data_IF_441112544295
#
_entry.id   IF_441112544295
#
_cell.length_a   1.000
_cell.length_b   1.000
_cell.length_c   1.000
_cell.angle_alpha   90.00
_cell.angle_beta   90.00
_cell.angle_gamma   90.00
#
_symmetry.space_group_name_H-M   'P 1'
#
loop_
_entity.id
_entity.type
_entity.pdbx_description
1 polymer ?
#
# COMPACT_ATOMS: atom_id res chain seq x y z
N UNK A 1 22.60 -3.66 -33.39
CA UNK A 1 21.36 -2.90 -34.69
C UNK A 1 19.81 -2.85 -33.47
N UNK A 2 19.57 -2.28 -34.26
CA UNK A 2 18.16 -2.19 -33.58
C UNK A 2 16.94 -3.40 -33.72
N UNK A 3 16.40 -3.81 -32.53
CA UNK A 3 15.87 -4.83 -33.08
C UNK A 3 14.28 -5.32 -32.67
N UNK A 4 13.41 -5.89 -33.44
CA UNK A 4 12.04 -5.64 -32.77
C UNK A 4 11.71 -5.93 -30.94
N UNK A 5 10.48 -5.51 -30.98
CA UNK A 5 10.41 -5.91 -29.74
C UNK A 5 9.11 -4.80 -29.66
N UNK A 6 7.98 -6.04 -28.29
CA UNK A 6 6.98 -5.13 -27.40
C UNK A 6 7.39 -4.38 -26.75
N UNK A 7 6.48 -3.20 -26.26
CA UNK A 7 6.83 -2.26 -25.18
C UNK A 7 5.72 -2.41 -24.55
N UNK A 8 5.83 -2.31 -22.96
CA UNK A 8 4.86 -2.31 -22.71
C UNK A 8 5.24 -1.71 -20.82
N UNK A 9 4.79 -0.92 -20.84
CA UNK A 9 4.58 0.45 -19.57
C UNK A 9 2.87 0.49 -18.90
N UNK A 10 3.56 -0.47 -18.26
CA UNK A 10 1.89 -0.39 -16.48
C UNK A 10 2.33 1.13 -15.75
N UNK A 11 1.30 1.72 -15.88
CA UNK A 11 1.23 3.38 -15.45
C UNK A 11 0.62 3.41 -14.28
N UNK A 12 0.88 3.62 -12.92
CA UNK A 12 -0.06 4.20 -11.36
C UNK A 12 -0.86 5.49 -12.34
N UNK A 13 -2.18 5.38 -12.29
CA UNK A 13 -3.24 6.61 -12.37
C UNK A 13 -3.46 6.83 -11.06
N UNK A 14 -3.46 8.03 -10.64
CA UNK A 14 -4.16 8.73 -9.50
C UNK A 14 -2.77 9.40 -8.60
N UNK A 15 -1.35 8.66 -9.30
CA UNK A 15 -0.56 8.75 -8.14
C UNK A 15 0.04 10.89 -7.94
N UNK A 16 -0.09 11.70 -8.96
CA UNK A 16 0.15 12.78 -8.41
C UNK A 16 -1.04 13.28 -7.35
N UNK A 17 -2.03 13.01 -7.34
CA UNK A 17 -2.98 13.45 -6.26
C UNK A 17 -2.51 12.87 -4.73
N UNK A 18 -2.18 11.48 -4.75
CA UNK A 18 -1.79 10.45 -3.88
C UNK A 18 -0.90 10.86 -3.64
N UNK A 19 0.54 11.43 -4.27
CA UNK A 19 1.82 12.32 -3.45
C UNK A 19 1.82 13.40 -3.00
N UNK A 20 0.95 14.08 -3.67
CA UNK A 20 0.02 15.24 -2.99
C UNK A 20 -0.07 16.61 -1.98
N UNK A 21 -0.84 14.90 -1.50
CA UNK A 21 -1.76 15.13 -0.51
C UNK A 21 -1.37 14.24 0.86
N UNK A 22 -0.09 14.18 1.24
CA UNK A 22 0.10 13.13 2.44
C UNK A 22 1.24 13.10 2.89
N UNK A 23 1.73 12.47 4.14
CA UNK A 23 3.29 11.69 4.51
C UNK A 23 3.91 11.19 3.80
N UNK A 24 5.20 11.64 3.21
CA UNK A 24 5.81 11.45 2.32
C UNK A 24 5.85 9.83 2.25
N UNK A 25 6.67 9.57 3.37
CA UNK A 25 7.32 8.01 3.84
C UNK A 25 6.36 7.23 3.63
N UNK A 26 4.53 7.26 3.77
CA UNK A 26 3.61 6.40 3.75
C UNK A 26 3.23 6.61 2.55
N UNK A 27 3.45 7.13 1.76
CA UNK A 27 2.98 7.29 0.39
C UNK A 27 4.44 6.51 -0.53
N UNK A 28 5.41 6.81 0.21
CA UNK A 28 6.85 5.91 -1.44
C UNK A 28 6.90 4.62 -0.72
N UNK A 29 6.22 4.56 0.29
CA UNK A 29 6.05 3.04 0.41
C UNK A 29 5.24 1.86 -0.13
N UNK A 30 3.67 2.19 0.07
CA UNK A 30 2.77 1.87 -0.48
C UNK A 30 3.14 1.94 -2.51
N UNK A 31 3.78 2.79 -2.91
CA UNK A 31 4.01 2.99 -4.08
C UNK A 31 5.14 1.89 -4.18
N UNK A 32 5.96 1.82 -3.65
CA UNK A 32 7.39 0.70 -3.65
C UNK A 32 6.63 -0.28 -3.84
N UNK A 33 5.86 -0.61 -2.92
CA UNK A 33 5.18 -2.21 -3.05
C UNK A 33 4.10 -2.32 -3.85
N UNK A 34 3.79 -1.63 -4.39
CA UNK A 34 2.86 -1.15 -5.73
C UNK A 34 3.92 -1.78 -7.18
N UNK A 35 4.61 -0.99 -7.23
CA UNK A 35 5.77 -1.13 -8.49
C UNK A 35 6.57 -2.19 -7.92
N UNK A 36 6.89 -2.83 -6.99
CA UNK A 36 7.36 -3.96 -6.78
C UNK A 36 6.45 -5.51 -7.59
N UNK A 37 5.61 -5.24 -6.85
CA UNK A 37 4.35 -6.14 -7.21
C UNK A 37 3.86 -6.20 -8.97
N UNK A 38 4.43 -5.10 -9.64
CA UNK A 38 3.81 -4.97 -11.21
C UNK A 38 5.08 -5.97 -12.01
N UNK A 39 6.21 -5.42 -11.19
CA UNK A 39 7.30 -6.27 -11.46
C UNK A 39 7.68 -7.62 -11.32
N UNK A 40 7.01 -8.11 -10.16
CA UNK A 40 6.93 -9.23 -9.39
C UNK A 40 5.88 -10.05 -10.61
N UNK A 41 4.92 -9.41 -11.11
CA UNK A 41 3.72 -10.10 -12.19
C UNK A 41 4.03 -10.06 -13.48
N UNK A 42 5.40 -9.97 -13.60
CA UNK A 42 5.71 -10.16 -15.64
C UNK A 42 5.83 -11.57 -15.30
N UNK A 43 5.10 -12.42 -16.12
CA UNK A 43 5.27 -14.17 -16.45
C UNK A 43 5.71 -14.21 -17.45
N UNK A 44 5.76 -13.06 -18.69
CA UNK A 44 5.70 -13.79 -19.90
C UNK A 44 7.28 -13.42 -20.56
N UNK A 45 8.13 -12.98 -19.54
CA UNK A 45 9.89 -12.76 -19.75
C UNK A 45 10.17 -11.17 -20.70
N UNK A 46 9.05 -10.21 -20.25
CA UNK A 46 9.34 -8.75 -20.22
C UNK A 46 10.91 -8.88 -19.71
N UNK A 47 11.68 -8.08 -20.33
CA UNK A 47 12.78 -7.22 -19.20
C UNK A 47 12.55 -6.01 -18.99
N UNK A 48 12.74 -5.88 -17.19
CA UNK A 48 12.38 -4.24 -17.06
C UNK A 48 13.78 -3.59 -17.68
N UNK A 49 12.89 -2.27 -18.03
CA UNK A 49 13.99 -1.64 -18.20
C UNK A 49 14.50 -0.24 -17.96
N UNK A 50 13.36 0.08 -16.87
CA UNK A 50 13.45 1.69 -15.86
C UNK A 50 12.59 1.74 -15.15
N UNK A 51 12.31 2.62 -13.84
CA UNK A 51 11.02 2.13 -13.43
C UNK A 51 11.48 4.21 -13.46
N UNK A 52 10.13 4.55 -13.96
CA UNK A 52 10.36 6.18 -13.90
C UNK A 52 8.87 6.68 -13.06
N UNK A 53 8.95 7.03 -11.80
CA UNK A 53 8.17 7.74 -11.21
C UNK A 53 7.12 6.65 -10.49
N UNK A 54 5.96 6.93 -11.25
CA UNK A 54 4.71 5.86 -10.84
C UNK A 54 4.59 4.48 -12.06
N UNK A 55 5.77 5.11 -13.75
CA UNK A 55 5.90 3.81 -14.48
C UNK A 55 6.83 2.88 -14.15
N UNK A 56 6.34 1.95 -14.48
CA UNK A 56 7.39 0.93 -15.38
C UNK A 56 7.77 0.57 -16.71
N UNK A 57 8.57 0.30 -17.17
CA UNK A 57 8.71 0.17 -18.95
C UNK A 57 9.54 -0.90 -18.54
N UNK A 58 8.95 -1.97 -19.33
CA UNK A 58 9.11 -3.15 -20.29
C UNK A 58 9.50 -3.36 -21.54
N UNK A 59 10.23 -4.00 -21.78
CA UNK A 59 10.62 -4.34 -23.36
C UNK A 59 10.42 -6.04 -23.56
N UNK A 60 10.36 -6.62 -24.34
CA UNK A 60 10.29 -8.32 -25.12
C UNK A 60 10.97 -8.01 -26.13
N UNK A 61 12.11 -8.51 -26.41
CA UNK A 61 12.61 -9.03 -28.09
C UNK A 61 12.25 -9.70 -28.14
N UNK A 62 12.31 -11.04 -29.53
CA UNK A 62 12.40 -11.52 -30.42
C UNK A 62 10.58 -11.63 -30.99
N UNK A 63 10.29 -13.18 -31.27
CA UNK A 63 8.72 -13.32 -31.66
C UNK A 63 7.85 -12.68 -30.64
N UNK A 64 6.92 -11.69 -31.86
CA UNK A 64 5.90 -11.25 -30.43
C UNK A 64 4.78 -11.92 -29.93
N UNK A 65 4.70 -12.14 -28.72
CA UNK A 65 3.81 -12.45 -28.13
C UNK A 65 2.00 -12.82 -29.01
N UNK A 66 1.47 -13.55 -28.93
CA UNK A 66 -0.41 -13.26 -29.44
C UNK A 66 -0.88 -12.71 -28.70
N UNK A 67 -1.48 -11.69 -29.24
CA UNK A 67 -2.90 -11.04 -28.29
C UNK A 67 -3.36 -12.01 -27.19
N UNK A 68 -3.55 -12.36 -27.03
CA UNK A 68 -4.30 -13.38 -26.12
C UNK A 68 -3.19 -12.97 -24.59
N UNK A 69 -2.17 -13.40 -25.05
CA UNK A 69 -0.71 -13.89 -24.04
C UNK A 69 -0.41 -12.22 -23.58
N UNK A 70 -0.29 -11.34 -24.48
CA UNK A 70 -0.21 -9.90 -23.80
C UNK A 70 -1.44 -9.31 -23.21
N UNK A 71 -2.62 -9.50 -23.30
CA UNK A 71 -3.43 -8.74 -22.83
C UNK A 71 -3.48 -9.72 -21.03
N UNK A 72 -3.42 -11.27 -21.11
CA UNK A 72 -3.50 -11.99 -19.80
C UNK A 72 -2.53 -12.06 -18.95
N UNK A 73 -1.69 -11.04 -19.46
CA UNK A 73 -0.45 -10.44 -18.99
C UNK A 73 -0.77 -9.28 -18.04
N UNK A 74 -1.21 -7.91 -18.82
CA UNK A 74 -2.06 -7.07 -18.61
C UNK A 74 -2.69 -6.96 -17.54
N UNK A 75 -3.95 -8.27 -17.58
CA UNK A 75 -4.88 -8.69 -16.66
C UNK A 75 -4.52 -8.90 -15.29
N UNK A 76 -3.36 -9.50 -15.37
CA UNK A 76 -2.73 -10.25 -14.47
C UNK A 76 -2.38 -9.02 -13.53
N UNK A 77 -1.25 -8.34 -14.28
CA UNK A 77 -0.23 -7.33 -13.35
C UNK A 77 -1.79 -5.94 -12.76
N UNK A 78 -2.87 -5.90 -13.67
CA UNK A 78 -4.04 -5.41 -13.00
C UNK A 78 -4.47 -5.92 -11.64
N UNK A 79 -5.26 -7.30 -11.94
CA UNK A 79 -5.46 -8.16 -11.02
C UNK A 79 -4.80 -7.89 -9.76
N UNK A 80 -3.02 -8.46 -9.23
CA UNK A 80 -2.49 -8.45 -8.54
C UNK A 80 -2.36 -7.12 -8.06
N UNK A 81 -2.32 -5.89 -8.38
CA UNK A 81 -2.47 -5.08 -8.32
C UNK A 81 -4.01 -4.00 -7.68
N UNK A 82 -4.82 -4.52 -7.82
CA UNK A 82 -6.23 -4.30 -7.43
C UNK A 82 -6.58 -4.90 -5.91
N UNK A 83 -6.10 -6.58 -5.76
CA UNK A 83 -5.85 -7.14 -4.60
C UNK A 83 -5.54 -6.57 -3.85
N UNK A 84 -3.98 -6.11 -4.02
CA UNK A 84 -3.54 -5.55 -3.28
C UNK A 84 -3.46 -4.10 -2.32
N UNK A 85 -4.19 -3.48 -3.05
CA UNK A 85 -5.03 -2.41 -2.53
C UNK A 85 -5.67 -2.73 -2.04
N UNK A 86 -6.97 -3.60 -1.99
CA UNK A 86 -8.04 -3.81 -1.31
C UNK A 86 -7.36 -4.53 0.33
N UNK A 87 -5.99 -5.33 0.00
CA UNK A 87 -5.44 -5.73 1.43
C UNK A 87 -5.24 -4.32 2.30
N UNK A 88 -4.47 -3.73 1.49
CA UNK A 88 -3.97 -2.36 2.41
C UNK A 88 -5.37 -1.47 2.68
N UNK A 89 -6.07 -1.10 1.98
CA UNK A 89 -7.31 -0.74 2.43
C UNK A 89 -8.21 -1.18 3.57
N UNK A 90 -7.77 -2.66 3.81
CA UNK A 90 -8.73 -3.53 4.68
C UNK A 90 -7.89 -3.08 5.78
N UNK A 91 -6.34 -3.72 6.36
CA UNK A 91 -5.22 -4.17 6.86
C UNK A 91 -4.90 -2.41 7.63
N UNK A 92 -5.30 -1.76 6.49
CA UNK A 92 -4.20 -0.70 7.29
C UNK A 92 -4.70 0.30 8.51
N UNK A 93 -4.33 0.25 9.04
CA UNK A 93 -4.20 1.01 10.57
C UNK A 93 -4.46 2.11 10.71
N UNK A 94 -3.21 3.32 9.86
CA UNK A 94 -2.96 4.55 10.04
C UNK A 94 -4.12 5.00 9.21
N UNK A 95 -4.75 6.44 9.77
CA UNK A 95 -5.64 7.35 9.14
C UNK A 95 -4.81 8.69 8.55
N UNK A 96 -3.79 8.56 8.06
CA UNK A 96 -3.39 9.75 7.21
C UNK A 96 -3.59 9.80 5.99
N UNK A 97 -3.65 10.72 5.36
CA UNK A 97 -4.35 10.80 4.19
C UNK A 97 -3.72 10.11 2.71
N UNK A 98 -2.39 9.50 3.10
CA UNK A 98 -1.82 8.40 1.96
C UNK A 98 -2.38 7.36 2.39
N UNK A 99 -2.88 6.43 3.26
CA UNK A 99 -3.49 5.67 3.63
C UNK A 99 -4.83 5.17 3.39
N UNK A 100 -5.46 6.85 3.38
CA UNK A 100 -7.17 6.28 3.13
C UNK A 100 -7.27 6.66 1.39
N UNK A 101 -6.46 6.99 1.13
CA UNK A 101 -6.54 7.83 -0.76
C UNK A 101 -6.03 6.83 -1.73
N UNK A 102 -5.08 5.39 -1.04
CA UNK A 102 -4.23 4.17 -2.23
C UNK A 102 -5.14 3.77 -2.22
N UNK A 103 -6.56 3.11 -2.40
CA UNK A 103 -7.58 2.79 -2.67
C UNK A 103 -7.97 3.20 -4.06
N UNK A 104 -7.78 4.55 -4.46
CA UNK A 104 -8.05 5.79 -5.09
C UNK A 104 -7.12 4.88 -6.87
N UNK A 105 -5.89 4.70 -6.44
CA UNK A 105 -4.96 4.51 -7.30
C UNK A 105 -5.44 3.24 -8.08
N UNK A 106 -5.08 3.72 -9.70
CA UNK A 106 -5.36 2.44 -10.06
C UNK A 106 -4.79 1.96 -11.43
N UNK A 107 -4.12 1.19 -12.51
CA UNK A 107 -3.37 0.52 -12.78
C UNK A 107 -3.95 0.80 -14.56
N UNK A 108 -3.43 1.39 -15.73
CA UNK A 108 -3.34 1.81 -17.16
C UNK A 108 -2.30 0.98 -17.74
N UNK A 109 -1.90 0.66 -19.15
CA UNK A 109 -1.24 0.16 -20.03
C UNK A 109 -0.97 0.61 -21.33
N UNK A 110 0.37 1.00 -21.58
CA UNK A 110 0.53 0.96 -22.99
C UNK A 110 1.40 0.26 -24.02
N UNK A 111 1.04 -0.50 -24.99
CA UNK A 111 1.24 -1.51 -25.81
C UNK A 111 2.10 -0.95 -27.15
N UNK A 112 3.28 -0.94 -26.99
CA UNK A 112 3.72 -0.62 -29.03
C UNK A 112 4.62 -1.34 -28.69
N UNK A 113 4.27 -1.87 -30.42
CA UNK A 113 5.55 -2.76 -31.32
C UNK A 113 6.54 -2.04 -32.35
N UNK A 114 7.71 -1.95 -32.04
CA UNK A 114 8.54 -1.16 -33.13
C UNK A 114 9.86 -1.62 -32.48
N UNK A 115 11.31 -0.60 -32.98
CA UNK A 115 12.54 -1.32 -32.86
C UNK A 115 13.16 -0.19 -31.67
N UNK A 116 13.76 -0.98 -30.79
CA UNK A 116 14.78 -0.61 -30.27
C UNK A 116 15.92 -1.24 -30.09
N UNK A 117 17.41 0.03 -29.16
CA UNK A 117 18.50 -0.65 -29.30
C UNK A 117 18.77 -0.35 -27.96
N UNK A 118 19.61 -1.20 -27.40
CA UNK A 118 20.16 -1.11 -26.31
C UNK A 118 21.65 -0.17 -26.99
N UNK A 119 21.66 0.42 -25.42
CA UNK A 119 22.63 0.96 -25.27
C UNK A 119 23.36 1.13 -23.98
N UNK A 120 25.22 0.83 -23.89
CA UNK A 120 25.13 0.83 -22.31
C UNK A 120 26.06 2.06 -21.62
N UNK A 121 25.79 2.80 -20.68
CA UNK A 121 26.04 3.95 -20.06
C UNK A 121 26.75 3.94 -19.05
N UNK A 122 27.78 3.62 -18.90
CA UNK A 122 28.58 2.82 -17.39
C UNK A 122 28.23 1.37 -16.99
N UNK A 123 27.62 1.04 -15.89
CA UNK A 123 27.09 -0.05 -16.12
C UNK A 123 26.10 -0.24 -15.70
N UNK A 124 25.21 0.41 -16.68
CA UNK A 124 23.53 0.69 -16.93
C UNK A 124 23.19 0.40 -18.65
N UNK A 125 22.48 -0.93 -18.88
CA UNK A 125 21.95 -1.17 -19.68
C UNK A 125 20.93 -0.31 -20.20
N UNK A 126 20.32 1.04 -20.97
CA UNK A 126 19.23 1.63 -21.56
C UNK A 126 18.66 1.00 -23.02
N UNK A 127 17.20 0.58 -22.95
CA UNK A 127 16.84 0.51 -24.23
C UNK A 127 16.33 2.29 -24.56
N UNK A 128 17.06 2.09 -26.48
CA UNK A 128 16.36 3.04 -26.95
C UNK A 128 15.86 3.54 -27.97
N UNK A 129 15.28 4.37 -28.80
CA UNK A 129 14.81 4.24 -29.86
C UNK A 129 13.54 5.16 -30.14
N UNK A 130 13.34 5.72 -31.12
CA UNK A 130 11.75 6.40 -31.79
C UNK A 130 10.54 5.88 -30.53
N UNK A 131 10.52 4.30 -30.96
CA UNK A 131 9.37 3.37 -30.78
C UNK A 131 9.44 3.48 -28.98
N UNK A 132 10.46 3.80 -28.16
CA UNK A 132 10.38 3.99 -26.97
C UNK A 132 9.67 5.48 -26.44
N UNK A 133 10.06 6.14 -27.32
CA UNK A 133 9.32 7.55 -26.84
C UNK A 133 7.84 8.10 -27.51
N UNK A 134 7.76 7.29 -28.73
CA UNK A 134 6.18 6.57 -28.67
C UNK A 134 5.62 6.35 -27.80
N UNK A 135 5.81 5.25 -26.87
CA UNK A 135 5.08 4.64 -25.70
C UNK A 135 5.31 5.16 -25.16
N UNK A 136 6.42 6.02 -24.36
CA UNK A 136 6.25 7.19 -23.59
C UNK A 136 5.56 8.49 -23.71
N UNK A 137 5.20 8.63 -24.69
CA UNK A 137 4.35 10.02 -25.34
C UNK A 137 2.73 9.84 -25.17
N UNK A 138 2.43 8.42 -25.10
CA UNK A 138 1.18 7.54 -24.99
C UNK A 138 0.47 7.60 -23.97
N UNK A 139 2.07 7.71 -22.41
CA UNK A 139 1.20 7.93 -21.18
C UNK A 139 0.29 9.01 -21.21
N UNK A 140 0.50 10.21 -21.85
CA UNK A 140 -0.39 11.69 -22.23
C UNK A 140 -1.29 11.32 -23.53
N UNK A 141 -2.52 10.91 -23.75
CA UNK A 141 -3.59 10.79 -24.45
C UNK A 141 -4.64 10.79 -24.16
N UNK A 142 -5.35 11.31 -24.91
CA UNK A 142 -6.97 12.04 -24.65
C UNK A 142 -8.11 10.69 -24.18
N UNK A 143 -7.72 9.29 -23.86
CA UNK A 143 -8.48 8.74 -23.40
C UNK A 143 -8.98 9.54 -21.71
N UNK A 144 -10.33 9.45 -21.45
CA UNK A 144 -10.76 9.91 -20.33
C UNK A 144 -10.74 8.60 -19.18
N UNK A 145 -10.69 7.84 -19.52
CA UNK A 145 -10.74 6.48 -18.40
C UNK A 145 -9.49 6.42 -17.91
N UNK A 146 -8.88 6.23 -16.42
CA UNK A 146 -7.87 5.94 -15.48
C UNK A 146 -7.51 4.71 -15.61
N UNK A 147 -8.28 3.80 -16.00
CA UNK A 147 -7.75 2.69 -16.33
C UNK A 147 -7.91 2.02 -17.35
N UNK A 148 -6.85 1.36 -17.96
CA UNK A 148 -7.27 0.81 -19.82
C UNK A 148 -5.91 -0.06 -20.24
N UNK A 149 -6.35 -0.78 -21.18
CA UNK A 149 -4.70 -1.26 -22.25
C UNK A 149 -5.03 -0.88 -23.41
N UNK A 150 -4.29 0.53 -23.64
CA UNK A 150 -3.76 1.06 -25.21
C UNK A 150 -3.15 -0.24 -25.80
N UNK A 151 -3.51 -0.23 -27.34
CA UNK A 151 -2.47 -1.08 -28.05
C UNK A 151 -2.41 -0.30 -29.39
N UNK A 152 -1.12 0.30 -29.59
CA UNK A 152 -0.91 0.46 -30.78
C UNK A 152 -0.91 -0.40 -32.11
N UNK A 153 -1.33 0.40 -33.29
CA UNK A 153 -1.37 0.11 -34.48
C UNK A 153 -0.32 -1.16 -34.96
N UNK A 154 0.74 -1.20 -34.79
CA UNK A 154 1.80 -1.38 -35.11
C UNK A 154 1.98 -2.72 -34.32
N UNK A 155 1.47 -2.46 -33.12
CA UNK A 155 1.61 -3.74 -32.34
C UNK A 155 0.44 -4.59 -32.59
N UNK A 156 -0.76 -4.39 -32.56
CA UNK A 156 -2.02 -5.16 -33.19
C UNK A 156 -1.63 -5.63 -34.39
N UNK A 157 -1.06 -5.19 -35.61
CA UNK A 157 -0.61 -6.38 -36.11
C UNK A 157 0.37 -6.90 -35.92
N UNK A 158 1.45 -6.74 -35.42
CA UNK A 158 2.65 -7.97 -34.78
C UNK A 158 2.09 -9.11 -33.93
N UNK A 159 0.91 -8.96 -33.20
CA UNK A 159 0.16 -9.77 -32.18
C UNK A 159 -0.77 -10.52 -32.72
N UNK A 160 -1.43 -10.26 -34.18
CA UNK A 160 -2.33 -10.74 -34.51
C UNK A 160 -3.80 -10.19 -34.13
N UNK A 161 -4.66 -10.99 -34.65
CA UNK A 161 -6.18 -10.34 -34.24
C UNK A 161 -6.59 -11.60 -33.49
N UNK A 162 -5.80 -12.31 -32.37
CA UNK A 162 -6.35 -13.35 -31.72
C UNK A 162 -7.50 -13.14 -30.92
N UNK A 163 -8.62 -14.22 -30.64
CA UNK A 163 -9.17 -14.05 -29.31
C UNK A 163 -8.81 -13.06 -28.22
N UNK A 164 -9.34 -11.84 -28.83
CA UNK A 164 -9.58 -10.85 -27.47
C UNK A 164 -10.61 -11.43 -26.51
N UNK A 165 -10.53 -11.45 -24.99
CA UNK A 165 -11.32 -11.63 -24.32
C UNK A 165 -12.93 -10.84 -24.61
N UNK A 166 -13.20 -11.79 -24.80
CA UNK A 166 -15.19 -10.91 -25.24
C UNK A 166 -15.71 -10.56 -24.60
N UNK A 167 -15.53 -10.12 -23.40
CA UNK A 167 -15.84 -8.98 -22.51
C UNK A 167 -15.64 -7.73 -22.44
N UNK A 168 -14.29 -7.53 -23.22
CA UNK A 168 -13.41 -6.42 -23.71
C UNK A 168 -14.23 -5.84 -24.93
N UNK A 169 -14.51 -4.67 -25.16
CA UNK A 169 -14.95 -3.45 -26.11
C UNK A 169 -14.13 -2.68 -26.11
N UNK A 170 -13.26 -2.99 -27.51
CA UNK A 170 -12.34 -2.07 -28.34
C UNK A 170 -12.36 -1.01 -29.09
N UNK A 171 -12.35 -0.19 -28.40
CA UNK A 171 -12.46 1.39 -29.29
C UNK A 171 -11.21 1.68 -29.97
N UNK A 172 -11.22 1.93 -31.46
CA UNK A 172 -9.37 2.91 -31.99
C UNK A 172 -10.17 4.37 -32.00
N UNK A 173 -8.68 4.87 -31.89
CA UNK A 173 -8.66 6.12 -31.75
C UNK A 173 -7.21 6.40 -32.22
N UNK A 174 -6.31 7.92 -32.08
CA UNK A 174 -5.34 8.03 -32.64
C UNK A 174 -5.25 9.37 -31.42
N UNK A 175 -3.64 9.74 -31.41
CA UNK A 175 -3.04 11.04 -30.97
C UNK A 175 -2.02 11.45 -31.74
N UNK A 176 -2.05 12.74 -31.64
CA UNK A 176 -0.79 13.60 -32.92
C UNK A 176 -0.24 14.31 -32.09
N UNK A 177 1.12 14.05 -32.01
CA UNK A 177 2.07 14.61 -31.50
C UNK A 177 2.63 15.32 -32.71
N UNK A 178 3.56 16.55 -32.03
CA UNK A 178 4.29 17.33 -33.12
C UNK A 178 5.12 16.62 -34.02
N UNK A 179 6.79 15.80 -33.29
CA UNK A 179 7.47 15.17 -33.74
C UNK A 179 7.65 14.20 -34.43
N UNK A 180 6.60 13.42 -33.89
CA UNK A 180 6.29 11.62 -34.11
C UNK A 180 4.86 11.55 -35.31
N UNK A 181 3.84 12.34 -35.11
CA UNK A 181 2.72 12.22 -36.44
C UNK A 181 2.14 11.48 -35.35
N UNK A 182 1.13 11.28 -36.26
CA UNK A 182 -0.73 10.59 -35.60
C UNK A 182 -0.20 8.84 -35.20
N UNK A 183 -0.67 8.83 -34.22
CA UNK A 183 -0.22 7.31 -34.03
C UNK A 183 -1.87 7.13 -33.46
N UNK A 184 -2.03 5.76 -34.60
CA UNK A 184 -3.12 4.98 -34.19
C UNK A 184 -2.96 3.77 -33.05
N UNK A 185 -4.31 3.69 -32.75
CA UNK A 185 -4.68 2.72 -31.40
C UNK A 185 -5.76 2.25 -31.19
N UNK A 186 -5.38 1.18 -30.52
CA UNK A 186 -7.17 0.92 -30.33
C UNK A 186 -7.11 0.34 -28.39
N UNK A 187 -7.94 0.58 -27.90
CA UNK A 187 -7.92 0.83 -26.23
C UNK A 187 -9.30 0.07 -25.98
N UNK A 188 -9.39 -0.71 -24.65
CA UNK A 188 -10.25 -1.07 -24.08
C UNK A 188 -10.22 -0.92 -22.57
N UNK A 189 -11.39 -0.61 -21.79
CA UNK A 189 -11.33 0.39 -20.40
C UNK A 189 -11.45 -1.26 -19.53
N UNK A 190 -11.05 -0.81 -18.10
CA UNK A 190 -11.05 -2.44 -17.46
C UNK A 190 -11.59 -2.28 -16.23
N UNK A 191 -12.81 -1.04 -16.26
CA UNK A 191 -13.95 -1.01 -15.42
C UNK A 191 -14.70 -1.94 -15.22
N UNK A 192 -14.69 -2.50 -16.15
CA UNK A 192 -15.95 -3.41 -15.55
C UNK A 192 -15.21 -5.38 -15.46
N UNK A 193 -14.15 -5.27 -15.20
CA UNK A 193 -13.03 -6.14 -15.50
C UNK A 193 -13.16 -6.14 -13.86
N UNK A 194 -12.15 -4.70 -13.16
CA UNK A 194 -12.42 -4.77 -11.99
C UNK A 194 -14.12 -4.71 -11.40
N UNK A 195 -14.98 -4.67 -11.77
CA UNK A 195 -16.39 -4.55 -10.86
C UNK A 195 -16.45 -5.96 -10.94
N UNK A 196 -15.93 -7.19 -11.04
CA UNK A 196 -15.93 -8.73 -11.05
C UNK A 196 -15.32 -8.79 -9.92
N UNK A 197 -13.70 -8.03 -9.30
CA UNK A 197 -13.14 -8.74 -8.07
C UNK A 197 -14.34 -8.98 -6.66
N UNK A 198 -14.19 -10.06 -6.19
CA UNK A 198 -14.86 -10.09 -4.82
C UNK A 198 -14.38 -8.97 -3.70
N UNK A 199 -15.01 -8.79 -2.62
CA UNK A 199 -14.58 -8.12 -1.45
C UNK A 199 -13.35 -9.08 -0.88
N UNK A 200 -12.51 -8.68 -0.01
CA UNK A 200 -11.61 -9.35 0.57
C UNK A 200 -13.05 -9.85 2.14
N UNK A 201 -12.10 -10.83 2.43
CA UNK A 201 -13.32 -11.49 3.88
C UNK A 201 -13.10 -10.61 4.93
N UNK A 202 -13.63 -10.31 5.67
CA UNK A 202 -13.66 -8.97 7.01
C UNK A 202 -12.46 -9.68 7.72
N UNK A 203 -11.34 -8.90 8.14
CA UNK A 203 -10.17 -9.55 9.03
C UNK A 203 -11.23 -9.97 10.18
N UNK A 204 -10.91 -10.83 11.18
CA UNK A 204 -11.20 -11.68 11.70
C UNK A 204 -11.59 -10.34 12.94
N UNK A 205 -12.76 -10.50 13.32
CA UNK A 205 -13.55 -9.65 14.46
C UNK A 205 -12.84 -10.36 15.65
N UNK A 206 -11.95 -9.83 16.98
CA UNK A 206 -11.64 -10.06 17.63
C UNK A 206 -12.98 -9.15 18.81
N UNK A 207 -13.15 -10.22 19.87
CA UNK A 207 -14.10 -9.80 20.53
C UNK A 207 -13.33 -9.59 21.68
N UNK A 208 -13.63 -7.97 22.17
CA UNK A 208 -12.56 -7.73 23.41
C UNK A 208 -13.79 -8.11 24.83
N UNK A 209 -12.97 -9.15 25.21
CA UNK A 209 -13.71 -9.39 26.84
C UNK A 209 -13.02 -8.32 27.60
N UNK A 210 -14.26 -7.75 28.49
CA UNK A 210 -13.25 -7.08 29.44
C UNK A 210 -12.49 -7.47 30.28
N UNK A 211 -10.92 -6.71 29.92
CA UNK A 211 -9.90 -6.80 30.72
C UNK A 211 -9.79 -7.55 32.65
N UNK A 212 -8.86 -7.85 32.68
CA UNK A 212 -9.01 -7.98 34.48
C UNK A 212 -8.39 -6.99 34.66
N UNK A 213 -8.11 -5.89 33.70
CA UNK A 213 -6.94 -5.27 34.28
C UNK A 213 -7.38 -3.63 33.60
N UNK A 214 -7.67 -2.33 34.40
CA UNK A 214 -8.38 -1.27 33.45
C UNK A 214 -8.00 -0.31 33.69
N UNK A 215 -7.67 0.70 32.44
CA UNK A 215 -7.02 2.24 32.97
C UNK A 215 -7.97 3.26 32.13
N UNK A 216 -7.97 4.43 32.52
CA UNK A 216 -8.81 5.38 31.68
C UNK A 216 -7.71 6.69 31.86
N UNK A 217 -7.80 7.04 31.01
CA UNK A 217 -7.44 8.44 30.93
C UNK A 217 -8.48 9.66 30.28
N UNK A 218 -8.39 10.89 30.39
CA UNK A 218 -8.84 12.03 29.52
C UNK A 218 -8.16 12.85 28.91
N UNK A 219 -7.93 12.78 28.00
CA UNK A 219 -6.71 13.58 26.73
C UNK A 219 -6.86 14.85 26.26
N UNK A 220 -6.49 16.21 26.23
CA UNK A 220 -7.62 17.47 25.40
C UNK A 220 -6.59 17.41 24.67
N UNK A 221 -7.11 16.38 23.53
CA UNK A 221 -6.87 16.34 22.52
C UNK A 221 -7.81 15.80 21.31
N UNK A 222 -7.96 16.38 19.92
CA UNK A 222 -8.82 15.46 18.56
C UNK A 222 -8.78 13.82 18.80
N UNK A 223 -9.72 12.93 18.66
CA UNK A 223 -9.71 11.62 18.81
C UNK A 223 -8.88 11.24 17.64
N UNK A 224 -8.72 12.10 16.50
CA UNK A 224 -7.51 11.56 15.49
C UNK A 224 -6.24 11.88 15.85
N UNK A 225 -6.35 12.71 16.00
CA UNK A 225 -4.89 13.49 17.07
C UNK A 225 -3.97 11.91 18.08
N UNK A 226 -5.37 11.75 18.81
CA UNK A 226 -4.76 10.78 19.56
C UNK A 226 -4.20 9.51 19.45
N UNK A 227 -5.64 8.99 18.54
CA UNK A 227 -5.30 7.69 17.92
C UNK A 227 -4.06 7.39 16.87
N UNK A 228 -3.81 8.21 15.98
CA UNK A 228 -2.53 8.59 15.21
C UNK A 228 -1.47 8.33 16.08
N UNK A 229 -1.18 8.55 16.67
CA UNK A 229 -0.18 9.42 18.65
C UNK A 229 0.00 7.78 18.54
N UNK A 230 -1.14 7.09 18.97
CA UNK A 230 -0.91 5.68 19.43
C UNK A 230 -0.51 4.64 18.67
N UNK A 231 -0.99 5.03 17.76
CA UNK A 231 -0.20 3.82 16.43
C UNK A 231 0.74 3.88 15.82
N UNK A 232 1.35 5.47 16.06
CA UNK A 232 2.62 5.73 15.65
C UNK A 232 3.73 5.02 15.98
N UNK A 233 4.54 3.75 15.73
CA UNK A 233 5.05 3.09 16.12
C UNK A 233 6.55 4.19 16.46
N UNK A 234 6.94 5.15 15.67
CA UNK A 234 8.16 5.95 16.00
C UNK A 234 8.02 6.66 16.96
N UNK A 235 6.27 7.07 17.88
CA UNK A 235 6.19 7.92 18.44
C UNK A 235 6.31 7.25 20.18
N UNK A 236 6.66 5.91 20.15
CA UNK A 236 6.62 4.79 21.11
C UNK A 236 7.58 5.51 22.36
N UNK A 237 8.83 5.60 21.53
CA UNK A 237 10.12 6.35 22.72
C UNK A 237 9.57 7.56 23.75
N UNK A 238 8.27 8.35 22.58
CA UNK A 238 8.43 9.55 23.33
C UNK A 238 7.31 9.51 24.90
N UNK A 239 6.42 8.36 25.16
CA UNK A 239 5.68 8.16 26.04
C UNK A 239 5.85 7.05 26.45
N UNK A 240 6.25 5.88 25.98
CA UNK A 240 6.89 4.37 26.45
C UNK A 240 8.50 4.35 27.00
N UNK A 241 8.06 4.77 28.49
CA UNK A 241 9.74 4.90 28.94
C UNK A 241 10.34 3.23 29.37
N UNK A 242 11.75 3.34 28.94
CA UNK A 242 12.31 2.64 28.53
C UNK A 242 12.10 1.62 27.10
N UNK A 243 11.68 1.84 26.04
CA UNK A 243 12.08 1.36 24.98
C UNK A 243 12.99 2.25 24.48
N UNK A 244 13.55 1.37 23.93
CA UNK A 244 15.22 2.16 23.88
C UNK A 244 15.22 1.98 21.82
N UNK A 245 14.34 0.78 21.74
CA UNK A 245 15.05 0.55 20.08
C UNK A 245 13.57 -0.16 19.63
N UNK A 246 13.33 0.25 18.54
CA UNK A 246 11.98 -0.45 17.59
C UNK A 246 12.55 -1.03 16.65
N UNK A 247 11.92 -2.07 16.37
CA UNK A 247 12.72 -2.72 14.70
C UNK A 247 11.62 -3.16 14.40
N UNK A 248 10.96 -2.56 12.88
CA UNK A 248 9.61 -2.93 12.14
C UNK A 248 10.28 -3.74 10.50
N UNK A 249 9.60 -4.60 10.19
CA UNK A 249 9.71 -4.93 8.81
C UNK A 249 8.77 -4.21 7.95
N UNK A 250 7.77 -2.67 8.26
CA UNK A 250 7.78 -1.83 7.09
C UNK A 250 7.08 -0.56 7.73
N UNK A 251 6.67 0.08 7.21
CA UNK A 251 7.03 1.79 7.68
C UNK A 251 5.64 2.15 7.96
N UNK A 252 4.57 1.25 7.53
CA UNK A 252 2.98 1.41 7.42
C UNK A 252 2.25 0.47 8.38
N UNK A 253 1.77 0.51 9.94
CA UNK A 253 0.93 -0.37 10.26
C UNK A 253 -0.13 -0.82 9.88
N UNK A 254 -0.12 -1.99 9.76
CA UNK A 254 -1.29 -2.61 8.81
C UNK A 254 -1.35 -4.01 10.08
N UNK A 255 -2.72 -4.66 9.83
CA UNK A 255 -3.11 -5.71 10.54
C UNK A 255 -2.80 -6.52 10.19
N UNK A 256 -1.58 -7.82 11.02
CA UNK A 256 -0.81 -8.91 11.11
C UNK A 256 0.86 -8.59 10.95
N UNK A 257 0.71 -7.40 11.31
CA UNK A 257 2.35 -7.23 10.94
C UNK A 257 2.88 -6.89 12.49
N UNK A 258 4.26 -7.05 12.72
CA UNK A 258 4.76 -6.88 13.62
C UNK A 258 6.01 -6.18 13.29
N UNK A 259 6.23 -5.81 14.75
CA UNK A 259 7.10 -4.51 15.33
C UNK A 259 7.93 -5.55 16.87
N UNK A 260 8.61 -4.97 16.93
CA UNK A 260 9.97 -5.73 18.05
C UNK A 260 10.35 -4.23 18.96
N UNK A 261 10.08 -4.42 19.71
CA UNK A 261 10.36 -3.22 21.08
C UNK A 261 11.26 -3.61 22.01
N UNK A 262 12.73 -2.33 21.96
CA UNK A 262 13.40 -3.24 23.26
C UNK A 262 12.65 -2.79 24.43
N UNK A 263 12.25 -2.82 26.05
CA UNK A 263 11.29 -2.65 27.01
C UNK A 263 12.06 -2.70 27.98
N UNK A 264 12.91 -2.22 28.75
CA UNK A 264 13.92 -2.30 30.17
C UNK A 264 14.87 -3.77 29.77
N UNK A 265 15.16 -4.15 28.51
CA UNK A 265 16.00 -4.91 28.16
C UNK A 265 15.44 -6.32 27.73
N UNK A 266 13.66 -6.37 28.32
CA UNK A 266 13.40 -7.00 27.51
C UNK A 266 12.91 -7.50 25.79
N UNK A 267 12.63 -7.88 25.04
CA UNK A 267 12.11 -8.08 23.78
C UNK A 267 10.83 -8.49 23.87
N UNK A 268 10.17 -7.71 23.07
CA UNK A 268 8.41 -7.35 23.09
C UNK A 268 8.41 -7.19 21.33
N UNK A 269 7.74 -7.82 21.33
CA UNK A 269 7.22 -8.72 20.04
C UNK A 269 5.62 -8.27 20.06
N UNK A 270 5.65 -6.91 19.17
CA UNK A 270 3.82 -6.61 19.18
C UNK A 270 3.37 -6.96 17.85
N UNK A 271 2.21 -7.20 17.36
CA UNK A 271 1.45 -7.45 16.69
C UNK A 271 -0.19 -6.88 16.61
N UNK A 272 -0.35 -5.69 15.35
CA UNK A 272 -1.63 -5.29 15.92
C UNK A 272 -2.65 -6.43 15.09
N UNK A 273 -3.65 -6.40 15.54
CA UNK A 273 -4.59 -7.71 15.53
C UNK A 273 -6.03 -6.96 15.30
N UNK A 274 -6.21 -5.87 15.88
CA UNK A 274 -7.82 -5.27 15.45
C UNK A 274 -7.62 -4.00 15.18
N UNK A 275 -8.48 -3.12 14.36
CA UNK A 275 -9.04 -1.75 14.07
C UNK A 275 -9.95 -0.83 13.88
N UNK A 276 -11.16 -0.24 14.30
CA UNK A 276 -11.68 0.25 13.92
C UNK A 276 -11.30 1.82 14.34
N UNK A 277 -12.11 2.21 13.03
CA UNK A 277 -11.92 4.55 13.40
C UNK A 277 -13.31 4.72 12.80
N UNK A 278 -14.08 5.90 13.90
CA UNK A 278 -15.23 6.45 12.86
C UNK A 278 -15.09 7.58 13.47
N UNK A 279 -15.94 8.34 13.36
CA UNK A 279 -16.34 9.91 13.37
C UNK A 279 -15.34 10.25 15.10
N UNK A 280 -16.40 9.29 15.93
CA UNK A 280 -16.58 9.51 17.13
C UNK A 280 -16.17 8.51 18.06
N UNK A 281 -15.26 7.84 17.87
CA UNK A 281 -14.49 6.82 18.63
C UNK A 281 -13.59 5.66 17.37
N UNK A 282 -12.72 5.54 18.22
CA UNK A 282 -11.87 4.50 17.58
C UNK A 282 -11.19 3.49 18.52
N UNK A 283 -11.11 2.11 17.69
CA UNK A 283 -10.23 0.75 18.72
C UNK A 283 -9.16 0.78 17.81
N UNK A 284 -8.17 0.51 19.13
CA UNK A 284 -7.03 -0.56 18.60
C UNK A 284 -6.66 -1.61 19.28
N UNK A 285 -5.64 -2.68 18.73
CA UNK A 285 -5.36 -3.85 19.32
C UNK A 285 -4.21 -4.44 18.99
N UNK A 286 -3.50 -5.02 19.88
CA UNK A 286 -2.12 -5.09 19.98
C UNK A 286 -2.17 -6.34 21.03
N UNK A 287 -1.98 -7.67 20.20
CA UNK A 287 -0.83 -8.74 20.57
C UNK A 287 0.18 -8.22 21.10
N UNK A 288 0.80 -8.81 22.11
CA UNK A 288 2.63 -8.30 22.91
C UNK A 288 2.74 -9.58 23.54
N UNK A 289 3.83 -10.17 22.82
CA UNK A 289 4.50 -11.56 23.37
C UNK A 289 6.01 -10.78 23.83
N UNK A 290 5.94 -11.55 24.91
CA UNK A 290 7.25 -11.28 25.69
C UNK A 290 8.12 -12.69 25.85
N UNK A 291 8.60 -13.34 25.32
CA UNK A 291 9.18 -14.74 25.02
C UNK A 291 10.16 -14.92 26.33
N UNK A 292 11.45 -14.24 26.70
CA UNK A 292 12.04 -14.10 28.10
C UNK A 292 11.36 -14.66 29.56
N UNK A 293 9.66 -14.45 29.53
CA UNK A 293 8.94 -14.59 30.32
C UNK A 293 7.76 -15.25 30.35
N UNK A 294 8.08 -16.07 28.85
CA UNK A 294 6.54 -16.69 28.49
C UNK A 294 5.28 -15.61 28.65
N UNK A 295 4.92 -15.18 28.27
CA UNK A 295 4.04 -14.16 28.38
C UNK A 295 3.50 -13.58 27.72
N UNK A 296 2.17 -13.55 27.23
CA UNK A 296 1.32 -13.31 25.99
C UNK A 296 0.32 -11.92 26.62
N UNK A 297 0.21 -11.32 26.24
CA UNK A 297 -1.05 -10.25 26.19
C UNK A 297 -1.75 -9.45 25.20
N UNK A 298 -2.97 -9.01 25.39
CA UNK A 298 -3.67 -8.63 24.50
C UNK A 298 -3.83 -7.19 24.99
N UNK A 299 -3.53 -5.94 24.30
CA UNK A 299 -3.46 -4.88 24.73
C UNK A 299 -5.05 -4.07 23.99
N UNK A 300 -5.78 -3.59 24.41
CA UNK A 300 -6.97 -3.19 24.16
C UNK A 300 -7.18 -1.55 24.59
N UNK A 301 -6.97 -1.03 23.61
CA UNK A 301 -7.40 0.55 23.42
C UNK A 301 -8.80 0.78 22.86
N UNK A 302 -9.57 1.43 23.38
CA UNK A 302 -10.94 2.16 23.20
C UNK A 302 -10.79 3.59 23.22
N UNK A 303 -11.08 4.55 22.34
CA UNK A 303 -11.60 5.55 22.56
C UNK A 303 -12.42 6.54 22.07
N UNK A 304 -12.75 7.47 22.84
CA UNK A 304 -14.39 8.85 22.50
C UNK A 304 -14.36 9.64 22.41
N UNK A 305 -14.26 10.47 21.56
CA UNK A 305 -14.95 11.59 21.38
C UNK A 305 -15.78 12.29 22.83
N UNK A 306 -15.01 13.22 23.58
CA UNK A 306 -15.67 14.04 24.82
C UNK A 306 -16.05 15.44 24.11
N UNK A 307 -15.49 15.53 22.44
CA UNK A 307 -16.19 16.95 22.33
C UNK A 307 -14.93 17.40 20.69
N UNK A 308 -14.61 18.21 20.33
CA UNK A 308 -13.88 18.35 19.02
C UNK A 308 -12.49 18.26 19.60
N UNK A 309 -11.99 18.60 20.86
CA UNK A 309 -10.47 19.10 21.21
C UNK A 309 -10.67 17.90 23.00
N UNK A 310 -11.10 16.84 22.95
CA UNK A 310 -11.43 16.10 24.09
C UNK A 310 -11.26 14.54 23.91
N UNK A 311 -10.77 13.77 24.46
CA UNK A 311 -10.87 12.42 24.28
C UNK A 311 -10.45 11.75 25.24
N UNK A 312 -11.47 10.48 25.61
CA UNK A 312 -11.25 9.26 26.92
C UNK A 312 -10.55 8.24 26.01
N UNK A 313 -9.59 7.75 26.66
CA UNK A 313 -8.86 6.62 26.42
C UNK A 313 -9.50 5.51 27.03
N UNK A 314 -9.58 4.34 27.13
CA UNK A 314 -9.95 3.01 28.13
C UNK A 314 -9.17 2.03 27.13
N UNK A 315 -8.49 1.59 28.23
CA UNK A 315 -7.58 0.72 27.91
C UNK A 315 -7.20 -0.32 28.98
N UNK A 316 -7.66 -1.72 27.95
CA UNK A 316 -8.13 -3.33 28.92
C UNK A 316 -6.58 -4.27 28.23
N UNK A 317 -6.08 -4.90 29.55
CA UNK A 317 -5.67 -6.11 29.21
C UNK A 317 -6.08 -7.28 29.15
N UNK A 318 -6.06 -8.50 28.54
CA UNK A 318 -6.25 -9.72 28.60
C UNK A 318 -5.10 -10.43 28.82
N UNK A 319 -4.78 -10.88 30.22
CA UNK A 319 -3.43 -11.75 30.28
C UNK A 319 -3.87 -13.53 29.61
N UNK A 320 -2.36 -13.69 29.06
CA UNK A 320 -2.60 -15.11 28.10
C UNK A 320 -1.26 -15.86 28.85
N UNK A 321 -1.23 -17.32 28.37
CA UNK A 321 0.37 -17.89 28.72
C UNK A 321 0.01 -18.08 30.66
N UNK A 322 1.47 -17.66 30.45
CA UNK A 322 1.85 -17.90 31.72
C UNK A 322 1.04 -17.46 33.16
N UNK A 323 0.40 -17.79 33.92
CA UNK A 323 -0.18 -17.31 35.48
C UNK A 323 0.64 -16.11 35.96
N UNK A 324 0.82 -15.05 35.70
CA UNK A 324 1.50 -13.89 36.53
C UNK A 324 0.34 -13.80 37.60
N UNK A 325 1.48 -13.39 38.94
CA UNK A 325 1.04 -13.14 39.76
C UNK A 325 0.57 -11.68 40.14
N UNK A 326 -0.88 -11.68 41.13
CA UNK A 326 -1.39 -10.55 41.10
C UNK A 326 -0.76 -9.28 41.56
N UNK A 327 0.37 -9.35 42.29
CA UNK A 327 1.54 -8.05 42.51
C UNK A 327 2.15 -8.52 40.90
N UNK A 328 2.72 -8.97 40.28
CA UNK A 328 3.46 -8.79 39.07
C UNK A 328 2.44 -7.38 38.11
N UNK A 329 1.23 -8.10 37.79
CA UNK A 329 0.24 -7.77 37.09
C UNK A 329 -0.12 -6.27 37.72
N UNK A 330 -0.27 -6.02 38.87
CA UNK A 330 -0.35 -4.65 38.95
C UNK A 330 0.48 -3.91 39.27
N UNK A 331 1.75 -4.52 39.28
CA UNK A 331 3.24 -3.69 39.02
C UNK A 331 3.32 -2.70 37.37
N UNK A 332 2.84 -4.35 36.57
CA UNK A 332 2.96 -3.83 34.74
C UNK A 332 1.81 -2.41 35.32
N UNK A 333 0.50 -2.75 35.66
CA UNK A 333 -0.16 -1.75 34.87
C UNK A 333 -0.22 -0.41 35.94
N UNK A 334 0.51 -0.61 37.10
CA UNK A 334 1.15 1.01 37.72
C UNK A 334 2.19 1.73 36.50
N UNK A 335 3.22 0.55 35.91
CA UNK A 335 4.01 1.42 34.99
C UNK A 335 3.12 2.01 33.95
N UNK A 336 1.88 0.73 33.35
CA UNK A 336 1.58 1.38 31.81
C UNK A 336 0.67 2.38 32.55
N UNK A 337 0.07 3.02 34.34
CA UNK A 337 -0.48 4.09 34.10
C UNK A 337 0.21 5.20 34.28
N UNK A 338 2.08 5.35 34.44
CA UNK A 338 2.82 6.06 34.23
C UNK A 338 2.80 6.59 32.95
N UNK A 339 2.84 5.52 31.84
CA UNK A 339 3.31 5.65 30.37
C UNK A 339 1.98 6.53 29.86
N UNK A 340 0.59 6.23 30.31
CA UNK A 340 -0.24 7.19 29.94
C UNK A 340 -0.32 8.53 30.26
N UNK A 341 0.29 9.31 31.08
CA UNK A 341 0.33 10.35 31.94
C UNK A 341 1.31 10.67 31.09
N UNK A 342 2.62 10.01 30.65
CA UNK A 342 3.74 10.68 29.30
C UNK A 342 3.00 11.20 27.77
N UNK A 343 2.18 9.65 27.29
CA UNK A 343 1.69 9.30 26.49
C UNK A 343 0.66 10.83 26.27
N UNK A 344 -0.38 10.99 27.02
CA UNK A 344 -0.90 12.55 27.26
C UNK A 344 -0.63 13.66 27.69
N UNK A 345 0.74 13.63 27.78
CA UNK A 345 1.12 15.03 27.80
C UNK A 345 2.28 15.31 26.42
N UNK A 346 2.18 14.22 25.74
CA UNK A 346 2.66 14.23 24.25
C UNK A 346 1.55 14.67 23.13
N UNK A 347 0.73 14.10 23.54
CA UNK A 347 -0.86 14.13 22.64
C UNK A 347 -1.41 15.77 22.84
N UNK A 348 -1.19 16.15 23.98
CA UNK A 348 -1.87 17.43 24.42
C UNK A 348 -0.68 18.95 24.07
N UNK A 349 0.64 18.59 23.59
CA UNK A 349 1.50 19.33 23.18
C UNK A 349 2.45 19.03 21.89
N UNK A 350 2.15 17.95 21.50
CA UNK A 350 2.40 17.36 19.84
C UNK A 350 1.75 16.86 19.02
N UNK A 351 0.19 17.11 19.03
CA UNK A 351 -0.52 16.86 18.38
C UNK A 351 -0.17 16.15 16.93
N UNK A 352 -0.37 15.09 16.51
CA UNK A 352 0.18 14.50 15.32
C UNK A 352 -0.89 14.51 13.76
#
# INVERSE_FOLDING_TARGET
>A
MAEQAIILIPDISGFTDFTGATEIDHAAHIITELLELIVASNETDFTLAEIEGDAVLFYRKGEPLQRKQLIDQCLRMFANFHQRLMVIERDTVCQCGACQTASNLTLKFIVHFGYIKEIKVAQFVKATGIDMIVAHRLLKNDIVAHEYILITEPCCAAVGQGDANPKFQWAKSSQAYETIGNVAYEFATLTGYKAQFSPLPAPPRFVVEKGDSNLEVVINAPLKAVYQTLINVDKRPDWLDGVNTIDREMTSERINMRHNCVFHGLKLVNTAVYRDFAENRARYSEKVEIPEIDLTLLAHYEMEALGEASTLLNFNVNWMGATLPAEKKQGMMAGQAANFELFKHVCETNPA
#
